data_IF_220314358931
#
_entry.id   IF_220314358931
#
_cell.length_a   1.000
_cell.length_b   1.000
_cell.length_c   1.000
_cell.angle_alpha   90.00
_cell.angle_beta   90.00
_cell.angle_gamma   90.00
#
_symmetry.space_group_name_H-M   'P 1'
#
loop_
_entity.id
_entity.type
_entity.pdbx_description
1 polymer ?
#
# COMPACT_ATOMS: atom_id res chain seq x y z
N UNK A 1 4.95 4.84 22.56
CA UNK A 1 5.60 3.53 22.84
C UNK A 1 4.57 2.35 22.73
N UNK A 2 3.32 2.37 22.80
CA UNK A 2 1.98 1.20 23.42
C UNK A 2 1.45 0.68 21.66
N UNK A 3 1.26 2.07 20.94
CA UNK A 3 0.92 1.67 19.51
C UNK A 3 2.33 0.55 18.64
N UNK A 4 3.38 0.88 18.74
CA UNK A 4 4.30 -0.06 18.36
C UNK A 4 4.15 -1.49 18.70
N UNK A 5 4.15 -1.67 20.25
CA UNK A 5 3.78 -2.93 20.81
C UNK A 5 2.37 -3.24 20.03
N UNK A 6 1.17 -2.53 19.71
CA UNK A 6 0.09 -3.28 19.67
C UNK A 6 0.24 -3.69 17.96
N UNK A 7 0.93 -2.68 16.98
CA UNK A 7 1.47 -3.19 15.88
C UNK A 7 2.32 -4.86 15.35
N UNK A 8 2.85 -4.94 16.04
CA UNK A 8 3.88 -5.91 16.43
C UNK A 8 3.21 -6.99 16.98
N UNK A 9 2.48 -6.72 17.61
CA UNK A 9 1.76 -8.39 18.23
C UNK A 9 1.06 -8.20 17.28
N UNK A 10 -0.22 -7.26 16.83
CA UNK A 10 -1.36 -7.64 15.52
C UNK A 10 -0.64 -8.69 14.49
N UNK A 11 0.34 -7.78 13.79
CA UNK A 11 1.68 -8.63 12.78
C UNK A 11 1.57 -9.89 13.13
N UNK A 12 2.10 -10.52 14.66
CA UNK A 12 2.31 -11.52 15.21
C UNK A 12 1.02 -13.26 14.86
N UNK A 13 -0.30 -12.02 15.42
CA UNK A 13 -1.31 -12.54 15.83
C UNK A 13 -1.52 -13.26 14.22
N UNK A 14 -1.07 -12.16 13.19
CA UNK A 14 -1.78 -12.23 11.74
C UNK A 14 -0.68 -13.79 11.46
N UNK A 15 0.50 -13.57 11.83
CA UNK A 15 1.48 -14.65 11.22
C UNK A 15 1.08 -16.16 11.71
N UNK A 16 0.39 -16.13 13.21
CA UNK A 16 -0.20 -17.39 13.67
C UNK A 16 -1.76 -17.22 13.24
N UNK A 17 -2.28 -16.44 12.98
CA UNK A 17 -3.83 -17.13 12.37
C UNK A 17 -3.60 -18.02 10.70
N UNK A 18 -2.87 -16.92 9.76
CA UNK A 18 -1.89 -17.56 8.91
C UNK A 18 -1.77 -18.60 9.12
N UNK A 19 -0.76 -19.31 9.79
CA UNK A 19 0.01 -20.15 10.08
C UNK A 19 -1.02 -21.34 10.13
N UNK A 20 -2.11 -21.24 11.27
CA UNK A 20 -3.17 -22.02 11.25
C UNK A 20 -4.48 -22.63 10.14
N UNK A 21 -4.13 -21.62 9.42
CA UNK A 21 -5.14 -21.73 7.50
C UNK A 21 -3.86 -22.75 6.94
N UNK A 22 -3.05 -23.14 7.18
CA UNK A 22 -1.72 -23.60 6.27
C UNK A 22 -1.23 -22.84 5.81
N UNK A 23 -1.06 -21.79 5.40
CA UNK A 23 -0.27 -20.41 5.03
C UNK A 23 1.01 -20.13 5.95
N UNK A 24 1.82 -20.26 5.51
CA UNK A 24 3.12 -19.67 5.76
C UNK A 24 3.72 -18.20 5.46
N UNK A 25 3.74 -17.36 6.28
CA UNK A 25 4.17 -16.25 5.79
C UNK A 25 6.00 -15.97 5.91
N UNK A 26 6.27 -16.16 4.09
CA UNK A 26 7.46 -15.91 3.88
C UNK A 26 8.41 -14.79 4.09
N UNK A 27 9.14 -14.42 5.39
CA UNK A 27 9.56 -12.87 5.08
C UNK A 27 10.69 -12.78 4.48
N UNK A 28 11.24 -13.72 3.72
CA UNK A 28 12.64 -14.47 2.88
C UNK A 28 12.79 -12.78 1.98
N UNK A 29 13.78 -12.38 1.83
CA UNK A 29 14.25 -11.37 1.36
C UNK A 29 14.15 -11.43 -0.09
N UNK A 30 14.74 -12.74 -0.66
CA UNK A 30 15.02 -13.27 -2.10
C UNK A 30 13.35 -12.88 -2.94
N UNK A 31 13.22 -12.57 -3.92
CA UNK A 31 12.01 -12.28 -4.92
C UNK A 31 12.32 -13.69 -5.82
N UNK A 32 11.09 -14.45 -5.46
CA UNK A 32 10.97 -15.94 -6.58
C UNK A 32 10.41 -15.23 -7.55
N UNK A 33 11.32 -15.10 -8.48
CA UNK A 33 10.95 -15.03 -10.06
C UNK A 33 9.81 -15.66 -10.43
N UNK A 34 9.08 -15.49 -11.42
CA UNK A 34 7.78 -16.76 -12.08
C UNK A 34 8.93 -16.90 -13.88
N UNK A 35 8.22 -17.57 -14.66
CA UNK A 35 8.63 -16.96 -16.10
C UNK A 35 8.62 -15.98 -16.76
N UNK A 36 7.52 -15.49 -16.34
CA UNK A 36 6.78 -14.05 -16.63
C UNK A 36 7.74 -12.35 -15.94
N UNK A 37 8.26 -13.04 -14.61
CA UNK A 37 8.81 -11.68 -14.04
C UNK A 37 9.75 -10.78 -15.07
N UNK A 38 9.66 -9.66 -14.87
CA UNK A 38 10.38 -8.94 -15.72
C UNK A 38 10.87 -7.28 -14.33
N UNK A 39 12.19 -7.42 -14.16
CA UNK A 39 12.65 -6.43 -13.75
C UNK A 39 12.39 -5.21 -14.28
N UNK A 40 12.42 -4.41 -15.56
CA UNK A 40 11.92 -3.57 -16.02
C UNK A 40 10.65 -2.95 -15.54
N UNK A 41 9.31 -4.08 -15.21
CA UNK A 41 7.95 -3.89 -14.67
C UNK A 41 8.37 -2.96 -13.25
N UNK A 42 9.58 -4.06 -12.42
CA UNK A 42 9.51 -4.01 -10.94
C UNK A 42 10.22 -2.40 -11.14
N UNK A 43 10.96 -1.93 -11.67
CA UNK A 43 11.56 -0.94 -12.21
C UNK A 43 10.54 0.33 -12.46
N UNK A 44 9.65 0.03 -12.76
CA UNK A 44 8.25 1.12 -13.16
C UNK A 44 7.56 1.13 -11.48
N UNK A 45 7.26 0.07 -10.94
CA UNK A 45 6.32 0.29 -10.15
C UNK A 45 7.23 0.94 -8.96
N UNK A 46 8.13 1.07 -8.39
CA UNK A 46 9.68 1.87 -7.99
C UNK A 46 9.72 3.04 -8.21
N UNK A 47 9.64 3.19 -9.61
CA UNK A 47 9.70 4.84 -10.12
C UNK A 47 8.22 5.00 -9.83
N UNK A 48 7.32 4.62 -9.48
CA UNK A 48 5.72 4.80 -9.45
C UNK A 48 5.82 5.36 -8.01
N UNK A 49 6.11 4.53 -7.19
CA UNK A 49 6.17 4.74 -5.62
C UNK A 49 6.67 5.86 -5.30
N UNK A 50 8.18 6.10 -5.88
CA UNK A 50 8.45 7.14 -5.37
C UNK A 50 8.16 8.52 -6.33
N UNK A 51 7.59 8.50 -7.21
CA UNK A 51 6.43 9.49 -7.73
C UNK A 51 5.67 9.84 -6.75
N UNK A 52 4.80 8.68 -6.17
CA UNK A 52 3.71 8.67 -5.31
C UNK A 52 3.76 9.69 -4.27
N UNK A 53 5.21 8.95 -3.46
CA UNK A 53 5.29 9.95 -2.43
C UNK A 53 5.81 11.40 -2.54
N UNK A 54 6.87 11.44 -3.37
CA UNK A 54 6.50 12.99 -3.85
C UNK A 54 5.87 14.06 -4.28
N UNK A 55 4.84 13.31 -5.07
CA UNK A 55 4.08 13.91 -5.10
C UNK A 55 3.19 14.57 -4.23
N UNK A 56 2.83 13.24 -3.32
CA UNK A 56 1.88 13.64 -2.37
C UNK A 56 2.87 14.62 -0.91
N UNK A 57 3.72 14.68 -1.23
CA UNK A 57 4.73 15.56 -0.34
C UNK A 57 4.94 17.24 -0.82
N UNK A 58 4.46 17.27 -2.08
CA UNK A 58 4.32 18.50 -2.42
C UNK A 58 2.73 18.72 -2.73
N UNK A 59 1.83 18.02 -2.55
CA UNK A 59 0.50 18.22 -2.84
C UNK A 59 0.49 18.58 -4.30
N UNK A 60 0.97 17.98 -5.24
CA UNK A 60 1.33 18.33 -7.35
C UNK A 60 1.70 20.10 -7.30
N UNK A 61 2.76 20.12 -6.16
CA UNK A 61 2.95 21.68 -6.48
C UNK A 61 4.91 21.35 -6.93
N UNK A 62 4.77 21.81 -7.99
CA UNK A 62 6.65 21.56 -7.67
C UNK A 62 7.06 22.71 -6.99
N UNK A 63 6.63 24.18 -7.21
CA UNK A 63 7.23 25.24 -6.19
C UNK A 63 7.28 24.63 -5.01
N UNK A 64 6.42 23.54 -3.89
CA UNK A 64 7.13 23.32 -2.85
C UNK A 64 8.29 22.76 -2.68
N UNK A 65 8.90 21.93 -3.55
CA UNK A 65 10.29 21.23 -3.27
C UNK A 65 10.93 22.45 -2.71
N UNK A 66 11.01 23.48 -3.55
CA UNK A 66 11.82 24.98 -3.38
C UNK A 66 11.55 25.77 -2.00
N UNK A 67 10.59 25.69 -1.26
CA UNK A 67 10.09 26.14 -0.47
C UNK A 67 10.45 26.19 1.02
N UNK A 68 10.93 27.31 1.76
CA UNK A 68 12.34 27.34 2.70
C UNK A 68 11.19 25.88 3.50
N UNK A 69 9.76 26.32 4.39
CA UNK A 69 9.41 25.57 5.13
C UNK A 69 9.58 23.82 4.92
N UNK A 70 9.51 23.43 3.19
CA UNK A 70 9.35 22.33 2.78
C UNK A 70 10.51 21.83 3.43
N UNK A 71 12.18 22.53 2.37
CA UNK A 71 12.88 21.78 2.96
C UNK A 71 13.56 21.93 4.67
N UNK A 72 12.94 22.54 5.46
CA UNK A 72 13.44 22.66 6.61
C UNK A 72 12.60 21.30 7.46
N UNK A 73 11.26 21.24 7.03
CA UNK A 73 10.32 19.88 7.85
C UNK A 73 10.60 18.42 7.00
N UNK A 74 10.85 18.55 5.69
CA UNK A 74 11.27 17.25 5.67
C UNK A 74 12.68 16.44 5.32
N UNK A 75 13.15 17.27 5.74
CA UNK A 75 14.76 17.00 5.97
C UNK A 75 15.25 16.65 7.82
N UNK A 76 14.15 16.99 8.11
CA UNK A 76 14.50 17.33 10.15
C UNK A 76 13.77 16.19 10.42
N UNK A 77 14.85 14.86 10.89
CA UNK A 77 14.29 13.69 11.48
C UNK A 77 13.67 13.75 12.61
N UNK A 78 12.68 13.33 12.70
CA UNK A 78 11.64 13.47 14.16
C UNK A 78 11.12 12.28 14.60
N UNK A 79 11.29 11.60 16.07
CA UNK A 79 11.27 10.53 16.43
C UNK A 79 10.00 9.78 16.58
N UNK A 80 9.14 11.09 16.99
CA UNK A 80 7.66 10.27 17.06
C UNK A 80 6.86 10.19 15.86
N UNK A 81 7.00 11.10 15.06
CA UNK A 81 6.31 10.65 13.46
C UNK A 81 7.08 9.65 12.89
N UNK A 82 8.38 9.20 12.90
CA UNK A 82 8.99 7.90 12.48
C UNK A 82 8.13 6.42 13.29
N UNK A 83 8.33 6.34 14.50
CA UNK A 83 7.45 5.59 15.32
C UNK A 83 6.29 4.78 14.82
N UNK A 84 5.60 6.16 14.82
CA UNK A 84 4.31 6.35 14.55
C UNK A 84 4.27 6.01 13.13
N UNK A 85 4.78 6.42 12.27
CA UNK A 85 4.80 5.78 10.79
C UNK A 85 5.01 4.09 10.93
N UNK A 86 5.94 4.20 11.28
CA UNK A 86 6.60 2.36 11.38
C UNK A 86 5.41 1.72 12.23
N UNK A 87 4.28 2.00 13.06
CA UNK A 87 3.41 1.59 13.50
C UNK A 87 2.61 1.01 12.40
N UNK A 88 1.65 2.46 12.19
CA UNK A 88 0.98 2.77 10.86
C UNK A 88 1.12 1.32 9.95
N UNK A 89 2.90 1.47 9.04
CA UNK A 89 2.85 1.11 7.87
C UNK A 89 2.57 -0.97 8.40
N UNK A 90 3.59 -0.85 9.82
CA UNK A 90 3.18 -2.44 10.09
C UNK A 90 1.68 -2.81 10.42
N UNK A 91 0.61 -1.81 10.55
CA UNK A 91 -0.17 -2.67 11.21
C UNK A 91 -1.50 -2.69 9.90
N UNK A 92 -1.69 -1.44 9.20
CA UNK A 92 -2.34 -1.56 8.05
C UNK A 92 -2.18 -2.46 6.90
N UNK A 93 -0.50 -2.96 6.60
CA UNK A 93 -0.46 -4.00 5.89
C UNK A 93 -0.44 -5.09 6.20
N UNK A 94 -0.32 -5.20 7.68
CA UNK A 94 -0.88 -6.60 7.87
C UNK A 94 -2.20 -6.67 7.59
N UNK A 95 -3.71 -5.84 8.12
CA UNK A 95 -4.62 -6.10 7.59
C UNK A 95 -4.93 -6.51 6.64
N UNK A 96 -3.91 -5.30 5.36
CA UNK A 96 -4.53 -5.67 4.24
C UNK A 96 -3.99 -6.90 3.96
N UNK A 97 -2.72 -7.73 4.07
CA UNK A 97 -2.00 -9.11 4.32
C UNK A 97 -3.45 -9.85 4.41
N UNK A 98 -4.32 -9.72 5.35
CA UNK A 98 -5.13 -10.66 5.86
C UNK A 98 -6.32 -10.71 5.08
N UNK A 99 -6.65 -9.44 4.75
CA UNK A 99 -8.05 -9.35 3.49
C UNK A 99 -7.47 -9.83 2.44
N UNK A 100 -6.41 -9.55 1.68
CA UNK A 100 -5.43 -10.48 0.34
C UNK A 100 -6.01 -12.34 0.53
N UNK A 101 -5.38 -12.84 1.38
CA UNK A 101 -4.94 -13.68 2.01
C UNK A 101 -6.64 -14.65 1.93
N UNK A 102 -7.50 -14.02 2.76
CA UNK A 102 -8.87 -14.46 3.24
C UNK A 102 -9.64 -14.49 1.59
N UNK A 103 -9.56 -12.95 1.02
CA UNK A 103 -10.10 -13.04 -0.70
C UNK A 103 -9.74 -13.85 -1.49
N UNK A 104 -8.06 -14.73 -1.64
CA UNK A 104 -7.76 -15.09 -2.46
C UNK A 104 -8.21 -16.91 -2.47
N UNK A 105 -8.44 -17.43 -0.69
CA UNK A 105 -9.62 -18.43 -0.64
C UNK A 105 -10.84 -18.24 -1.17
N UNK A 106 -10.82 -17.23 -0.76
CA UNK A 106 -12.71 -17.53 -1.03
C UNK A 106 -13.19 -16.82 -2.15
N UNK A 107 -11.94 -16.71 -3.49
CA UNK A 107 -12.18 -16.61 -4.82
C UNK A 107 -11.55 -17.20 -5.70
N UNK A 108 -11.28 -18.50 -5.06
CA UNK A 108 -9.86 -19.32 -5.59
C UNK A 108 -10.64 -20.15 -6.70
N UNK A 109 -12.06 -20.43 -7.35
CA UNK A 109 -12.37 -21.07 -8.08
C UNK A 109 -12.98 -19.71 -9.00
N UNK A 110 -12.43 -18.18 -8.75
CA UNK A 110 -13.00 -17.42 -9.44
C UNK A 110 -12.42 -16.97 -11.02
N UNK A 111 -12.42 -17.32 -11.80
CA UNK A 111 -11.68 -17.00 -13.20
C UNK A 111 -10.49 -15.54 -13.11
N UNK A 112 -11.36 -14.68 -12.52
CA UNK A 112 -10.54 -13.34 -12.21
C UNK A 112 -10.40 -12.99 -10.89
N UNK A 113 -10.15 -13.88 -9.81
CA UNK A 113 -9.71 -14.01 -9.00
C UNK A 113 -9.21 -12.85 -8.25
N UNK A 114 -7.21 -12.86 -9.04
CA UNK A 114 -6.57 -11.64 -8.57
C UNK A 114 -7.04 -10.32 -8.93
N UNK A 115 -8.20 -10.52 -10.24
CA UNK A 115 -8.62 -8.90 -9.65
C UNK A 115 -9.52 -8.10 -9.47
N UNK A 116 -10.25 -9.41 -8.71
CA UNK A 116 -11.04 -9.32 -8.11
C UNK A 116 -10.61 -8.54 -6.51
N UNK A 117 -9.37 -9.85 -6.10
CA UNK A 117 -8.29 -10.10 -4.62
C UNK A 117 -7.76 -7.94 -4.77
N UNK A 118 -7.71 -7.76 -5.99
CA UNK A 118 -7.22 -6.27 -6.08
C UNK A 118 -8.07 -5.33 -5.87
N UNK A 119 -9.33 -5.24 -6.35
CA UNK A 119 -10.13 -4.29 -6.37
C UNK A 119 -10.83 -4.23 -4.86
N UNK A 120 -11.30 -5.52 -4.44
CA UNK A 120 -11.70 -5.77 -3.18
C UNK A 120 -11.32 -5.72 -1.74
N UNK A 121 -10.30 -5.72 -1.73
CA UNK A 121 -9.03 -5.73 -0.74
C UNK A 121 -8.65 -4.10 -0.71
N UNK A 122 -8.83 -2.96 -2.04
CA UNK A 122 -8.40 -1.93 -2.05
C UNK A 122 -10.28 -1.24 -1.43
N UNK A 123 -11.32 -1.73 -1.94
CA UNK A 123 -12.05 -1.21 -1.36
C UNK A 123 -12.65 -1.05 0.33
N UNK A 124 -12.21 -2.47 1.05
CA UNK A 124 -11.86 -2.47 2.28
C UNK A 124 -10.88 -1.58 2.66
N UNK A 125 -9.63 -1.38 2.11
CA UNK A 125 -8.59 -0.39 2.60
C UNK A 125 -9.26 0.86 2.71
N UNK A 126 -10.08 1.95 1.43
CA UNK A 126 -10.56 2.66 1.58
C UNK A 126 -11.54 2.78 2.32
N UNK A 127 -12.77 2.03 2.72
CA UNK A 127 -13.99 1.90 3.64
C UNK A 127 -12.88 2.05 4.69
N UNK A 128 -12.10 1.29 5.23
CA UNK A 128 -11.93 1.20 6.89
C UNK A 128 -11.25 3.06 7.24
N UNK A 129 -11.06 4.02 6.17
CA UNK A 129 -11.03 5.46 6.57
C UNK A 129 -11.85 6.06 6.67
N UNK A 130 -13.38 5.48 6.15
CA UNK A 130 -14.69 5.82 6.64
C UNK A 130 -14.57 6.46 8.44
N UNK A 131 -13.70 5.67 9.15
CA UNK A 131 -13.90 5.63 10.51
C UNK A 131 -13.20 6.75 10.92
N UNK A 132 -12.73 8.01 9.91
CA UNK A 132 -12.18 9.69 10.38
C UNK A 132 -12.80 10.13 10.27
N UNK A 133 -14.02 10.15 9.41
CA UNK A 133 -15.13 11.04 10.05
C UNK A 133 -15.27 11.19 11.58
N UNK A 134 -15.04 10.31 12.19
CA UNK A 134 -15.39 10.79 13.69
C UNK A 134 -13.74 12.32 14.54
N UNK A 135 -13.18 12.17 13.36
CA UNK A 135 -12.01 13.08 14.38
C UNK A 135 -11.75 14.15 13.06
N UNK A 136 -12.45 14.04 11.69
CA UNK A 136 -11.75 15.28 10.53
C UNK A 136 -13.30 15.57 9.83
N UNK A 137 -12.91 16.42 9.14
CA UNK A 137 -14.06 17.11 8.22
C UNK A 137 -14.24 16.08 7.50
N UNK A 138 -15.89 16.32 7.00
CA UNK A 138 -16.53 14.94 5.63
C UNK A 138 -15.40 14.99 4.59
N UNK A 139 -15.31 16.17 4.02
CA UNK A 139 -15.16 15.86 2.80
C UNK A 139 -13.34 15.81 2.50
N UNK A 140 -12.68 15.93 4.04
CA UNK A 140 -11.23 15.42 4.14
C UNK A 140 -11.33 14.07 4.33
N UNK A 141 -12.43 13.36 4.80
CA UNK A 141 -12.33 11.76 5.08
C UNK A 141 -12.77 11.31 4.21
N UNK A 142 -13.89 12.14 3.39
CA UNK A 142 -13.73 10.72 1.71
C UNK A 142 -13.09 11.37 1.17
N UNK A 143 -11.99 12.19 0.85
CA UNK A 143 -11.02 12.06 0.53
C UNK A 143 -10.19 11.35 0.56
N UNK A 144 -9.96 11.19 1.77
CA UNK A 144 -8.69 10.24 2.18
C UNK A 144 -9.06 8.90 1.97
N UNK A 145 -10.43 8.45 1.80
CA UNK A 145 -10.97 6.96 1.28
C UNK A 145 -10.72 7.01 -0.10
N UNK A 146 -11.44 8.01 -1.02
CA UNK A 146 -11.27 7.86 -2.51
C UNK A 146 -9.47 7.40 -2.84
N UNK A 147 -8.47 8.11 -2.02
CA UNK A 147 -7.26 8.44 -1.73
C UNK A 147 -6.63 6.85 -1.58
N UNK A 148 -6.73 6.58 -0.25
CA UNK A 148 -6.70 5.12 0.13
C UNK A 148 -6.97 3.58 -0.72
N UNK A 149 -8.41 3.61 -1.24
CA UNK A 149 -8.99 3.12 -2.37
C UNK A 149 -8.16 3.10 -3.36
N UNK A 150 -7.77 4.53 -4.32
CA UNK A 150 -6.46 4.46 -5.35
C UNK A 150 -5.30 3.95 -4.88
N UNK A 151 -4.58 4.34 -4.24
CA UNK A 151 -3.42 3.37 -3.76
C UNK A 151 -3.39 2.30 -3.46
N UNK A 152 -5.02 1.64 -2.44
CA UNK A 152 -4.93 0.39 -2.17
C UNK A 152 -5.00 -0.52 -3.32
N UNK A 153 -5.11 -0.30 -4.96
CA UNK A 153 -5.40 -0.88 -5.88
C UNK A 153 -3.69 -1.25 -6.18
N UNK A 154 -3.10 -0.09 -6.60
CA UNK A 154 -1.42 -0.59 -6.68
C UNK A 154 -0.84 -1.03 -6.00
N UNK A 155 -0.96 -0.82 -4.23
CA UNK A 155 -0.23 -1.47 -3.34
C UNK A 155 -0.68 -2.59 -3.03
N UNK A 156 -1.51 -3.33 -3.51
CA UNK A 156 -2.35 -4.23 -3.53
C UNK A 156 -1.18 -5.17 -4.77
N UNK A 157 -1.35 -4.64 -6.12
CA UNK A 157 -0.65 -5.13 -7.28
C UNK A 157 0.82 -5.14 -6.47
N UNK A 158 1.39 -4.02 -6.06
CA UNK A 158 3.06 -4.59 -5.20
C UNK A 158 3.34 -5.76 -5.06
N UNK A 159 2.33 -5.69 -3.87
CA UNK A 159 2.59 -6.83 -3.06
C UNK A 159 2.52 -8.19 -3.53
N UNK A 160 1.39 -8.36 -4.50
CA UNK A 160 1.15 -9.38 -5.33
C UNK A 160 2.37 -9.64 -6.66
N UNK A 161 2.88 -8.38 -6.99
CA UNK A 161 4.44 -8.55 -8.01
C UNK A 161 5.15 -9.37 -7.15
N UNK A 162 5.78 -8.92 -5.78
CA UNK A 162 7.10 -9.25 -5.56
C UNK A 162 6.98 -10.00 -4.43
N UNK A 163 5.42 -10.71 -3.87
CA UNK A 163 5.86 -11.50 -2.89
C UNK A 163 5.67 -11.19 -1.50
N UNK A 164 6.35 -9.27 -1.40
CA UNK A 164 6.96 -9.17 -0.02
C UNK A 164 5.76 -8.26 0.52
N UNK A 165 5.70 -8.65 1.91
CA UNK A 165 4.89 -8.14 2.77
C UNK A 165 6.12 -6.61 3.53
N UNK A 166 6.69 -7.83 3.95
CA UNK A 166 8.01 -6.47 5.01
C UNK A 166 8.27 -4.95 3.67
N UNK A 167 8.60 -5.33 2.25
CA UNK A 167 8.18 -4.34 1.70
C UNK A 167 7.72 -3.14 1.45
N UNK A 168 6.56 -3.81 1.40
CA UNK A 168 5.15 -2.78 1.91
C UNK A 168 5.27 -2.03 2.95
N UNK A 169 5.06 -2.67 4.32
CA UNK A 169 5.44 -1.58 5.22
C UNK A 169 6.08 -0.64 5.37
N UNK A 170 7.51 -1.23 4.70
CA UNK A 170 8.79 -0.33 4.54
C UNK A 170 7.86 1.25 3.54
N UNK A 171 7.47 0.89 2.12
CA UNK A 171 6.76 1.78 1.59
C UNK A 171 5.66 2.67 2.46
N UNK A 172 4.76 2.10 2.77
CA UNK A 172 3.81 2.93 3.85
C UNK A 172 4.39 3.56 4.88
N UNK A 173 5.38 2.92 5.52
CA UNK A 173 5.80 3.72 6.65
C UNK A 173 6.54 4.67 6.08
N UNK A 174 7.62 4.62 4.99
CA UNK A 174 7.99 6.22 4.18
C UNK A 174 6.97 7.16 3.82
N UNK A 175 5.87 6.79 3.33
CA UNK A 175 4.81 7.33 2.83
C UNK A 175 3.56 8.37 4.07
N UNK A 176 3.70 7.48 5.14
CA UNK A 176 3.10 8.01 6.23
C UNK A 176 4.04 9.12 7.64
N UNK A 177 5.21 8.75 7.42
CA UNK A 177 6.34 9.36 7.81
C UNK A 177 6.59 10.74 7.38
N UNK A 178 6.61 11.33 5.78
CA UNK A 178 6.48 12.12 5.20
C UNK A 178 5.26 13.07 5.06
N UNK A 179 4.45 12.11 5.18
CA UNK A 179 2.96 12.88 5.55
C UNK A 179 2.35 13.16 6.80
N UNK A 180 3.46 12.95 7.73
CA UNK A 180 3.26 12.91 9.04
C UNK A 180 4.27 14.47 9.60
N UNK A 181 5.48 14.46 8.46
CA UNK A 181 6.28 15.89 8.89
C UNK A 181 5.52 17.49 8.04
N UNK A 182 4.79 16.75 7.06
CA UNK A 182 4.16 18.17 6.61
C UNK A 182 3.10 19.00 7.50
N UNK A 183 3.48 20.55 7.46
CA UNK A 183 2.74 21.55 8.38
C UNK A 183 1.28 21.37 8.06
N UNK A 184 0.51 21.31 8.90
CA UNK A 184 -1.15 21.17 8.90
C UNK A 184 -1.27 22.95 8.21
N UNK A 185 -1.86 22.93 7.40
CA UNK A 185 -2.09 24.17 6.17
C UNK A 185 -1.51 24.29 5.51
N UNK A 186 -0.71 23.58 4.57
CA UNK A 186 -0.11 24.37 3.05
C UNK A 186 -1.55 24.46 2.12
N UNK A 187 -1.77 25.70 2.06
CA UNK A 187 -2.78 25.62 1.61
C UNK A 187 -2.50 25.44 -0.06
N UNK A 188 -2.91 24.74 -0.87
CA UNK A 188 -3.21 25.03 -2.23
C UNK A 188 -3.86 25.58 -2.73
N UNK A 189 -3.56 26.35 -4.14
CA UNK A 189 -4.88 26.79 -5.09
C UNK A 189 -5.86 26.44 -5.19
N UNK A 190 -7.00 26.37 -5.60
CA UNK A 190 -8.23 25.25 -5.83
C UNK A 190 -8.05 24.53 -7.03
N UNK A 191 -7.12 25.25 -8.58
CA UNK A 191 -6.74 24.53 -9.35
C UNK A 191 -5.42 23.83 -9.84
N UNK A 192 -4.35 24.25 -8.68
CA UNK A 192 -3.79 23.03 -8.35
C UNK A 192 -3.94 21.74 -7.61
N UNK A 193 -5.08 22.32 -6.78
CA UNK A 193 -5.54 21.13 -6.28
C UNK A 193 -6.30 19.79 -6.72
N UNK A 194 -7.23 20.56 -7.61
CA UNK A 194 -7.98 19.65 -8.47
C UNK A 194 -7.15 18.94 -9.57
N UNK A 195 -6.27 19.55 -10.13
CA UNK A 195 -4.82 18.78 -10.66
C UNK A 195 -4.19 17.71 -9.98
N UNK A 196 -3.72 18.38 -9.06
CA UNK A 196 -3.08 17.05 -7.87
C UNK A 196 -3.95 15.66 -7.72
N UNK A 197 -5.40 15.68 -7.93
CA UNK A 197 -6.58 14.76 -7.30
C UNK A 197 -6.68 13.98 -7.92
N UNK A 198 -6.82 15.11 -9.83
CA UNK A 198 -6.64 14.63 -11.44
C UNK A 198 -5.91 13.24 -11.28
N UNK A 199 -5.02 13.82 -11.29
CA UNK A 199 -3.19 13.11 -11.22
C UNK A 199 -3.20 12.10 -10.86
N UNK A 200 -3.19 12.39 -9.07
CA UNK A 200 -3.27 11.22 -8.28
C UNK A 200 -4.30 10.11 -8.58
N UNK A 201 -5.72 10.15 -9.18
CA UNK A 201 -6.50 9.20 -9.02
C UNK A 201 -6.06 8.37 -10.41
N UNK A 202 -5.74 9.03 -11.95
CA UNK A 202 -5.92 8.88 -12.85
C UNK A 202 -4.32 7.84 -12.94
N UNK A 203 -3.68 8.03 -12.98
CA UNK A 203 -2.59 7.57 -13.07
C UNK A 203 -2.36 6.01 -12.13
N UNK A 204 -2.87 5.79 -10.83
CA UNK A 204 -2.77 4.92 -10.07
C UNK A 204 -3.52 4.10 -10.88
N UNK A 205 -4.63 4.04 -11.42
CA UNK A 205 -5.64 3.51 -12.05
C UNK A 205 -5.55 3.35 -13.44
N UNK A 206 -4.61 3.84 -14.17
CA UNK A 206 -3.96 3.59 -15.60
C UNK A 206 -3.10 2.41 -15.07
N UNK A 207 -1.67 2.15 -14.59
CA UNK A 207 -0.98 1.91 -13.91
C UNK A 207 -1.94 0.36 -13.11
N UNK A 208 -3.02 -0.13 -12.79
CA UNK A 208 -3.81 -0.84 -12.02
C UNK A 208 -3.67 -1.89 -13.76
N UNK A 209 -5.00 -1.13 -14.63
CA UNK A 209 -4.72 -1.79 -15.52
C UNK A 209 -3.92 -2.04 -16.26
N UNK A 210 -2.80 -1.61 -16.60
CA UNK A 210 -1.65 -1.86 -17.39
C UNK A 210 -1.23 -3.17 -16.59
N UNK A 211 -1.43 -3.36 -14.58
CA UNK A 211 -0.50 -4.38 -14.24
C UNK A 211 -1.52 -5.66 -14.45
N UNK A 212 -2.88 -4.91 -14.57
CA UNK A 212 -3.68 -6.37 -14.84
C UNK A 212 -4.25 -7.36 -16.42
N UNK A 213 -3.49 -6.96 -16.80
CA UNK A 213 -3.31 -6.98 -18.55
C UNK A 213 -1.89 -7.95 -18.41
N UNK A 214 -2.04 -8.99 -19.82
CA UNK A 214 -0.97 -9.42 -20.05
C UNK A 214 0.18 -10.56 -19.71
N UNK A 215 1.62 -10.44 -19.81
CA UNK A 215 2.49 -10.78 -19.05
C UNK A 215 2.79 -10.41 -17.39
N UNK A 216 2.24 -9.46 -17.39
CA UNK A 216 1.90 -8.75 -15.87
C UNK A 216 1.11 -9.70 -14.95
N UNK A 217 0.54 -9.32 -15.49
CA UNK A 217 -1.10 -10.51 -14.95
C UNK A 217 -0.07 -11.82 -14.26
N UNK A 218 -0.10 -12.58 -15.64
CA UNK A 218 0.44 -13.86 -14.90
C UNK A 218 1.54 -13.93 -13.98
N UNK A 219 2.19 -12.62 -13.68
CA UNK A 219 3.54 -12.63 -12.55
C UNK A 219 2.94 -12.67 -11.04
N UNK A 220 1.53 -11.77 -10.95
CA UNK A 220 0.76 -11.67 -9.99
C UNK A 220 -0.28 -12.81 -9.51
N UNK A 221 -0.36 -14.24 -10.62
CA UNK A 221 -1.20 -14.83 -10.36
C UNK A 221 -0.52 -16.00 -10.27
N UNK A 222 1.02 -16.14 -10.10
CA UNK A 222 2.07 -17.45 -9.90
C UNK A 222 2.30 -16.51 -8.89
N UNK A 223 2.36 -15.39 -8.10
CA UNK A 223 2.52 -14.62 -6.67
C UNK A 223 1.08 -15.34 -5.81
N UNK A 224 -0.06 -14.85 -6.34
CA UNK A 224 -0.78 -15.56 -5.44
C UNK A 224 -0.93 -16.71 -5.34
N UNK A 225 -0.91 -17.79 -6.65
CA UNK A 225 -0.62 -18.91 -5.84
C UNK A 225 0.52 -19.30 -4.98
N UNK A 226 1.33 -18.98 -5.35
CA UNK A 226 2.78 -19.03 -4.02
C UNK A 226 2.46 -18.56 -2.54
N UNK A 227 1.30 -17.81 -2.19
CA UNK A 227 0.57 -17.06 -1.05
C UNK A 227 0.13 -18.05 -1.02
N UNK A 228 -0.90 -18.55 -1.66
CA UNK A 228 -1.51 -20.07 -1.52
C UNK A 228 -1.45 -21.25 -0.97
N UNK A 229 0.05 -21.25 -1.50
CA UNK A 229 0.71 -22.75 -1.43
C UNK A 229 0.58 -23.28 -0.09
N UNK A 230 -0.40 -24.30 0.26
CA UNK A 230 -0.01 -24.91 1.71
C UNK A 230 1.19 -26.18 1.29
N UNK A 231 1.15 -26.21 2.62
CA UNK A 231 2.43 -27.38 2.60
C UNK A 231 1.77 -28.40 3.04
N UNK A 232 1.89 -29.54 1.93
CA UNK A 232 1.48 -31.07 2.54
C UNK A 232 2.55 -31.19 3.72
N UNK A 233 1.82 -31.35 4.95
CA UNK A 233 2.05 -32.16 5.63
C UNK A 233 2.49 -33.77 5.48
N UNK A 234 3.62 -33.66 5.00
CA UNK A 234 4.12 -35.23 4.94
C UNK A 234 4.67 -36.25 6.54
N UNK A 235 4.01 -35.90 7.07
CA UNK A 235 4.02 -37.29 8.41
C UNK A 235 5.24 -37.86 8.23
#
# INVERSE_FOLDING_TARGET
MYANLGALAFLIAACYMTYCWDHRLNPNFKFKTSSNWSYLVLTVLIIFVIWDILWNICSGAMSRFTSQAFLQSSFRFAWKPFFDAISTGVSEETFRYLSIVTLLECLKETKHQVTFVVIISAMIFGAFHLLNVMDEPFIAAISQVIMAFVSGLVWAIIYLYTGKLWAMMIIHGIYDYFMFLQPIGISTSNSIFIIYCVIEVIIPILLTIWMLTGKRYKVLQANARRIMLRQNFSF
#
